data_IF_121370309246
#
_entry.id   IF_121370309246
#
_cell.length_a   1.000
_cell.length_b   1.000
_cell.length_c   1.000
_cell.angle_alpha   90.00
_cell.angle_beta   90.00
_cell.angle_gamma   90.00
#
_symmetry.space_group_name_H-M   'P 1'
#
loop_
_entity.id
_entity.type
_entity.pdbx_description
1 polymer ?
#
# COMPACT_ATOMS: atom_id res chain seq x y z
N UNK A 1 -5.25 5.28 -12.38
CA UNK A 1 -5.58 6.59 -12.77
C UNK A 1 -5.13 7.35 -11.65
N UNK A 2 -3.81 7.64 -11.71
CA UNK A 2 -3.34 8.92 -10.63
C UNK A 2 -3.78 9.93 -10.86
N UNK A 3 -4.12 11.15 -10.33
CA UNK A 3 -4.22 12.89 -10.58
C UNK A 3 -3.15 12.89 -11.35
N UNK A 4 -3.25 13.23 -12.14
CA UNK A 4 -2.23 14.35 -12.88
C UNK A 4 -1.85 15.95 -12.10
N UNK A 5 -0.69 16.10 -11.81
CA UNK A 5 -0.19 17.28 -11.04
C UNK A 5 0.57 18.08 -12.04
N UNK A 6 0.86 17.86 -12.99
CA UNK A 6 2.12 18.66 -14.21
C UNK A 6 1.42 18.83 -15.25
N UNK A 7 1.13 19.69 -15.69
CA UNK A 7 1.00 20.98 -16.73
C UNK A 7 2.07 20.40 -18.01
N UNK A 8 2.73 19.53 -18.02
CA UNK A 8 3.67 19.23 -19.38
C UNK A 8 4.48 17.89 -18.67
N UNK A 9 4.12 16.94 -17.68
CA UNK A 9 4.90 15.82 -17.56
C UNK A 9 3.96 15.20 -16.91
N UNK A 10 4.38 13.53 -16.90
CA UNK A 10 3.13 12.55 -16.41
C UNK A 10 3.89 12.22 -14.71
N UNK A 11 3.16 12.16 -13.80
CA UNK A 11 3.51 11.37 -12.70
C UNK A 11 4.21 10.82 -12.43
N UNK A 12 5.14 10.13 -11.90
CA UNK A 12 6.56 9.65 -11.70
C UNK A 12 6.11 8.79 -10.03
N UNK A 13 4.60 8.03 -10.36
CA UNK A 13 4.44 7.41 -8.99
C UNK A 13 5.32 6.44 -7.96
N UNK A 14 5.56 6.97 -6.98
CA UNK A 14 6.00 6.13 -5.48
C UNK A 14 5.15 5.69 -4.83
N UNK A 15 4.70 4.11 -3.88
CA UNK A 15 4.36 3.57 -2.95
C UNK A 15 4.57 3.85 -1.83
N UNK A 16 4.61 3.87 -0.53
CA UNK A 16 5.00 3.86 0.65
C UNK A 16 3.77 2.98 1.75
N UNK A 17 4.24 2.26 2.08
CA UNK A 17 3.44 0.93 2.91
C UNK A 17 3.61 1.70 4.15
N UNK A 18 2.82 1.59 4.99
CA UNK A 18 2.64 1.66 6.85
C UNK A 18 1.82 0.61 7.47
N UNK A 19 2.50 0.17 8.52
CA UNK A 19 1.20 -0.36 9.83
C UNK A 19 1.40 -0.25 10.63
N UNK A 20 -0.07 -0.12 11.63
CA UNK A 20 -0.10 0.13 12.28
C UNK A 20 -1.23 -1.15 13.43
N UNK A 21 -0.61 -1.57 14.25
CA UNK A 21 -1.34 -2.26 15.28
C UNK A 21 -1.83 -1.65 16.79
N UNK A 22 -2.69 -2.50 17.37
CA UNK A 22 -3.04 -1.78 18.46
C UNK A 22 -2.33 -2.06 19.28
N UNK A 23 -1.47 -2.91 19.52
CA UNK A 23 -0.16 -2.33 20.46
C UNK A 23 1.03 -1.56 20.06
N UNK A 24 1.25 -1.16 18.88
CA UNK A 24 2.12 0.18 18.34
C UNK A 24 0.68 0.72 17.87
N UNK A 25 0.84 2.10 18.16
CA UNK A 25 -0.17 2.68 18.50
C UNK A 25 -0.22 4.23 17.02
N UNK A 26 1.46 3.84 16.76
CA UNK A 26 1.93 4.69 15.91
C UNK A 26 1.91 4.09 14.28
N UNK A 27 1.79 4.62 13.28
CA UNK A 27 1.92 4.42 12.21
C UNK A 27 3.48 3.97 11.89
N UNK A 28 3.91 2.91 11.10
CA UNK A 28 5.12 2.29 11.10
C UNK A 28 5.39 2.33 9.29
N UNK A 29 6.37 2.84 8.82
CA UNK A 29 6.72 2.62 7.65
C UNK A 29 7.16 1.21 7.37
N UNK A 30 6.72 0.55 6.40
CA UNK A 30 7.10 -0.85 6.17
C UNK A 30 7.83 -1.01 4.80
N UNK A 31 7.50 -0.57 3.84
CA UNK A 31 7.81 -0.70 2.55
C UNK A 31 7.79 0.73 1.84
N UNK A 32 8.90 0.96 0.80
CA UNK A 32 8.80 1.97 -0.32
C UNK A 32 8.70 1.02 -1.37
N UNK A 33 7.45 1.11 -2.68
CA UNK A 33 8.03 0.79 -4.04
C UNK A 33 8.91 1.51 -4.74
N UNK A 34 9.08 0.48 -5.72
CA UNK A 34 10.13 1.47 -7.32
C UNK A 34 9.05 2.98 -7.70
N UNK A 35 9.96 3.65 -8.25
CA UNK A 35 9.43 4.57 -8.86
C UNK A 35 8.90 4.61 -10.15
N UNK A 36 8.06 4.47 -10.99
CA UNK A 36 7.58 4.31 -12.32
C UNK A 36 7.78 5.60 -12.83
N UNK A 37 8.35 5.67 -14.01
CA UNK A 37 8.45 6.87 -15.10
C UNK A 37 7.61 7.39 -15.57
N UNK A 38 6.81 8.23 -15.57
CA UNK A 38 5.80 8.85 -16.76
C UNK A 38 4.49 7.50 -16.78
N UNK A 39 3.70 7.41 -15.38
CA UNK A 39 2.59 6.24 -15.54
C UNK A 39 1.95 6.42 -14.81
N UNK A 40 0.59 7.04 -15.14
CA UNK A 40 -0.42 7.17 -13.96
C UNK A 40 -1.84 5.90 -13.78
N UNK A 41 -0.87 4.89 -14.53
CA UNK A 41 -1.05 3.54 -14.18
C UNK A 41 0.05 2.56 -13.56
N UNK A 42 0.41 3.33 -12.18
CA UNK A 42 1.80 2.41 -11.87
C UNK A 42 1.72 0.81 -11.64
N UNK A 43 1.98 -0.22 -12.39
CA UNK A 43 1.72 -1.18 -11.47
C UNK A 43 3.55 -1.98 -10.60
N UNK A 44 3.17 -1.61 -9.68
CA UNK A 44 4.42 -2.04 -8.72
C UNK A 44 4.59 -3.55 -8.49
N UNK A 45 5.85 -3.76 -9.03
CA UNK A 45 6.35 -5.00 -8.45
C UNK A 45 7.06 -5.60 -7.41
N UNK A 46 7.44 -4.41 -6.33
CA UNK A 46 7.91 -4.87 -5.01
C UNK A 46 6.42 -5.46 -4.35
N UNK A 47 7.12 -6.41 -3.61
CA UNK A 47 6.27 -6.97 -2.60
C UNK A 47 6.70 -7.47 -1.42
N UNK A 48 5.55 -6.87 -0.48
CA UNK A 48 5.61 -7.00 1.09
C UNK A 48 5.07 -8.30 1.97
N UNK A 49 5.96 -8.59 2.69
CA UNK A 49 5.22 -9.79 3.29
C UNK A 49 5.08 -9.24 5.13
N UNK A 50 3.89 -9.85 5.28
CA UNK A 50 3.47 -9.09 6.59
C UNK A 50 2.62 -10.50 6.98
N UNK A 51 3.17 -10.77 8.42
CA UNK A 51 2.75 -12.02 9.51
C UNK A 51 1.50 -11.67 9.34
N UNK A 52 0.45 -12.52 8.86
CA UNK A 52 -1.12 -12.04 9.44
C UNK A 52 -1.47 -13.02 11.02
N UNK A 53 -2.22 -12.40 11.82
CA UNK A 53 -2.35 -12.40 13.09
C UNK A 53 -3.93 -12.25 13.32
N UNK A 54 -5.15 -13.67 13.25
CA UNK A 54 -6.33 -13.31 13.21
C UNK A 54 -6.51 -12.94 14.83
N UNK A 55 -5.94 -12.75 16.00
CA UNK A 55 -6.15 -12.11 16.59
C UNK A 55 -6.16 -10.81 17.11
N UNK A 56 -5.20 -10.28 16.14
CA UNK A 56 -4.82 -8.53 16.00
C UNK A 56 -5.38 -7.63 15.09
N UNK A 57 -5.86 -6.45 15.67
CA UNK A 57 -6.12 -5.95 14.36
C UNK A 57 -5.23 -5.52 13.56
N UNK A 58 -4.22 -5.37 12.06
CA UNK A 58 -2.93 -4.91 11.38
C UNK A 58 -4.00 -4.06 11.03
N UNK A 59 -4.10 -2.82 11.03
CA UNK A 59 -4.25 -1.67 10.17
C UNK A 59 -2.95 -1.20 8.90
N UNK A 60 -3.37 -1.04 7.15
CA UNK A 60 -2.32 -1.14 6.37
C UNK A 60 -2.92 0.14 5.80
N UNK A 61 -2.12 1.58 6.06
CA UNK A 61 -2.22 2.44 4.83
C UNK A 61 -1.37 2.72 3.58
N UNK A 62 -1.96 2.81 2.81
CA UNK A 62 -0.86 3.34 1.22
C UNK A 62 -0.98 5.00 1.31
N UNK A 63 0.57 5.00 0.52
CA UNK A 63 0.54 6.81 0.70
C UNK A 63 1.13 6.78 -0.63
N UNK A 64 0.44 7.38 -1.89
CA UNK A 64 1.25 7.66 -3.02
C UNK A 64 1.84 9.13 -2.98
N UNK A 65 2.70 8.84 -3.94
CA UNK A 65 3.66 10.01 -3.90
C UNK A 65 3.85 10.38 -5.56
N UNK A 66 3.80 11.54 -5.79
CA UNK A 66 4.59 11.80 -7.63
C UNK A 66 6.05 12.37 -6.78
N UNK A 67 7.30 11.39 -7.28
CA UNK A 67 8.26 11.74 -7.06
C UNK A 67 9.17 12.72 -8.23
N UNK A 68 9.07 13.82 -7.95
CA UNK A 68 9.89 15.05 -8.56
C UNK A 68 11.59 15.26 -8.61
N UNK A 69 12.06 14.60 -7.33
CA UNK A 69 13.67 14.62 -7.17
C UNK A 69 14.30 13.56 -6.85
N UNK A 70 15.43 13.32 -6.94
CA UNK A 70 16.34 12.55 -6.60
C UNK A 70 16.56 12.67 -4.98
N UNK A 71 15.66 13.16 -3.87
CA UNK A 71 15.68 13.02 -2.34
C UNK A 71 14.77 11.68 -1.98
N UNK A 72 15.69 11.52 -0.79
CA UNK A 72 14.50 10.48 0.29
C UNK A 72 13.52 11.38 0.73
N UNK A 73 13.27 12.10 0.90
CA UNK A 73 12.54 12.37 1.86
C UNK A 73 11.23 13.03 1.43
N UNK A 74 10.33 12.11 1.70
CA UNK A 74 9.08 12.58 1.26
C UNK A 74 7.97 14.17 1.36
N UNK A 75 9.22 14.81 2.46
CA UNK A 75 8.56 16.20 2.34
C UNK A 75 9.05 16.92 0.62
N UNK A 76 9.70 16.14 0.21
CA UNK A 76 10.57 16.86 -1.58
C UNK A 76 9.69 16.57 -2.56
N UNK A 77 8.57 15.61 -2.36
CA UNK A 77 7.71 14.83 -3.13
C UNK A 77 6.60 15.08 -2.95
N UNK A 78 5.27 15.33 -4.22
CA UNK A 78 3.86 15.74 -3.99
C UNK A 78 3.09 14.81 -3.84
N UNK A 79 2.41 14.97 -2.96
CA UNK A 79 1.52 13.96 -2.23
C UNK A 79 0.43 13.77 -3.12
N UNK A 80 -0.20 12.29 -3.67
CA UNK A 80 -0.75 12.16 -4.52
C UNK A 80 -2.16 11.63 -3.44
N UNK A 81 -2.18 11.07 -2.67
CA UNK A 81 -3.42 10.69 -1.74
C UNK A 81 -2.93 9.46 -0.74
N UNK A 82 -3.62 8.80 -0.18
CA UNK A 82 -3.58 7.94 0.94
C UNK A 82 -5.00 6.78 0.85
N UNK A 83 -4.77 5.70 0.97
CA UNK A 83 -6.41 4.28 1.74
C UNK A 83 -5.66 4.15 2.77
N UNK A 84 -6.95 3.06 3.36
CA UNK A 84 -5.99 2.34 4.46
C UNK A 84 -7.69 1.22 4.18
N UNK A 85 -6.29 0.05 4.79
CA UNK A 85 -7.24 -1.15 4.81
C UNK A 85 -6.72 -2.24 6.10
N UNK A 86 -7.11 -3.48 6.02
CA UNK A 86 -6.74 -4.11 7.43
C UNK A 86 -5.96 -5.71 6.89
N UNK A 87 -5.02 -6.23 7.16
CA UNK A 87 -4.33 -7.04 6.75
C UNK A 87 -5.35 -8.64 6.63
N UNK A 88 -6.32 -8.16 7.52
CA UNK A 88 -7.83 -9.34 7.71
C UNK A 88 -8.76 -9.06 6.37
N UNK A 89 -8.56 -8.24 6.04
CA UNK A 89 -9.49 -7.45 4.81
C UNK A 89 -9.27 -7.86 3.91
N UNK A 90 -7.56 -7.88 3.24
CA UNK A 90 -6.99 -8.41 2.06
C UNK A 90 -6.72 -10.20 2.13
N UNK A 91 -6.59 -10.46 3.34
CA UNK A 91 -6.56 -12.06 3.21
C UNK A 91 -7.74 -12.64 2.84
N UNK A 92 -8.91 -12.07 3.29
CA UNK A 92 -10.58 -12.47 3.11
C UNK A 92 -10.70 -11.66 1.31
N UNK A 93 -9.69 -11.28 0.47
CA UNK A 93 -9.93 -10.12 -0.47
C UNK A 93 -8.87 -10.69 -1.66
N UNK A 94 -8.62 -11.44 -2.25
CA UNK A 94 -7.57 -11.62 -3.10
C UNK A 94 -7.45 -10.50 -3.96
N UNK A 95 -8.01 -9.99 -4.27
CA UNK A 95 -7.93 -7.98 -5.10
C UNK A 95 -9.11 -7.09 -3.81
N UNK A 96 -8.01 -6.63 -3.59
CA UNK A 96 -8.84 -5.22 -3.04
C UNK A 96 -8.84 -4.04 -4.07
N UNK A 97 -9.56 -3.42 -4.03
CA UNK A 97 -9.85 -1.81 -5.21
C UNK A 97 -10.10 -1.00 -3.64
N UNK A 98 -9.28 -0.11 -3.91
CA UNK A 98 -9.65 1.38 -2.57
C UNK A 98 -9.21 2.34 -3.52
N UNK A 99 -9.94 3.41 -3.16
CA UNK A 99 -10.04 4.90 -3.69
C UNK A 99 -9.08 5.78 -2.68
N UNK A 100 -8.35 6.50 -3.07
CA UNK A 100 -7.42 7.31 -2.77
C UNK A 100 -8.59 8.69 -2.16
N UNK A 101 -8.11 8.97 -0.80
CA UNK A 101 -8.52 10.01 0.10
C UNK A 101 -7.34 11.07 -0.61
N UNK A 102 -7.69 12.00 -1.46
CA UNK A 102 -7.09 13.48 -1.85
C UNK A 102 -7.59 14.30 -2.32
N UNK A 103 -7.42 15.44 -2.49
CA UNK A 103 -7.86 16.82 -2.53
C UNK A 103 -8.64 16.80 -4.39
N UNK A 104 -8.33 15.50 -4.99
CA UNK A 104 -8.79 15.38 -6.15
C UNK A 104 -9.69 14.27 -6.49
N UNK A 105 -10.06 13.77 -5.63
CA UNK A 105 -11.49 12.69 -5.21
C UNK A 105 -11.30 11.85 -6.36
N UNK A 106 -9.86 11.63 -6.73
CA UNK A 106 -9.46 10.41 -7.97
C UNK A 106 -8.71 9.66 -7.67
N UNK A 107 -8.29 8.84 -7.87
CA UNK A 107 -6.92 7.74 -7.80
C UNK A 107 -7.82 6.79 -7.31
N UNK A 108 -7.26 5.27 -7.65
CA UNK A 108 -7.34 3.83 -7.34
C UNK A 108 -6.34 3.17 -7.04
N UNK A 109 -6.09 2.27 -5.73
CA UNK A 109 -5.31 1.58 -5.65
C UNK A 109 -5.94 0.18 -5.57
N UNK A 110 -5.01 -0.78 -6.91
CA UNK A 110 -5.27 -2.25 -6.13
C UNK A 110 -4.59 -2.93 -5.67
N UNK A 111 -5.08 -3.46 -4.52
CA UNK A 111 -4.01 -4.59 -3.97
C UNK A 111 -4.35 -5.62 -4.05
N UNK A 112 -3.39 -6.37 -4.72
CA UNK A 112 -3.34 -8.05 -4.51
C UNK A 112 -2.89 -8.87 -3.02
N UNK A 113 -3.55 -9.89 -2.72
CA UNK A 113 -3.13 -10.50 -1.56
C UNK A 113 -2.85 -11.70 -2.32
N UNK A 114 -1.63 -12.48 -1.94
CA UNK A 114 -1.10 -13.85 -2.10
C UNK A 114 -1.07 -14.12 -0.90
N UNK A 115 -1.29 -15.47 -0.48
CA UNK A 115 -0.93 -16.61 0.70
C UNK A 115 0.36 -17.28 0.49
N UNK A 116 1.17 -16.60 1.35
CA UNK A 116 2.83 -17.45 0.78
C UNK A 116 2.56 -18.48 1.68
N UNK A 117 2.52 -20.18 1.21
CA UNK A 117 2.66 -21.16 2.13
C UNK A 117 3.13 -21.53 3.00
N UNK A 118 3.97 -20.88 3.49
CA UNK A 118 4.82 -21.53 4.43
C UNK A 118 4.75 -20.81 5.95
N UNK A 119 3.49 -21.44 6.11
CA UNK A 119 3.51 -22.08 7.62
C UNK A 119 2.42 -23.19 7.89
N UNK A 120 2.07 -24.24 7.63
CA UNK A 120 0.64 -24.98 7.70
C UNK A 120 1.39 -25.03 9.30
N UNK A 121 0.19 -24.22 9.51
CA UNK A 121 0.25 -24.58 11.48
C UNK A 121 -1.07 -25.71 11.44
N UNK A 122 -0.61 -27.21 10.80
CA UNK A 122 -1.42 -28.15 11.09
C UNK A 122 -2.34 -28.67 12.46
N UNK A 123 -3.77 -28.13 11.98
CA UNK A 123 -4.31 -28.67 13.56
C UNK A 123 -5.58 -29.90 13.10
N UNK A 124 -4.95 -30.76 13.17
CA UNK A 124 -5.50 -32.17 13.58
C UNK A 124 -6.16 -32.35 14.89
N UNK A 125 -7.33 -32.22 14.32
CA UNK A 125 -8.76 -32.24 15.35
C UNK A 125 -9.07 -33.61 15.92
N UNK A 126 -9.00 -34.10 17.24
CA UNK A 126 -9.43 -35.69 17.45
C UNK A 126 -10.75 -35.11 18.19
N UNK A 127 -11.95 -35.54 18.09
CA UNK A 127 -13.14 -36.01 19.24
C UNK A 127 -14.27 -36.27 17.73
#
# INVERSE_FOLDING_TARGET
>A
NLPDCDVFSKSDPMCVIYLKTLERDKWHEICRTEIIENNLNPDFTTKVRIVYRFEIQQNLRFEVYDVDSTSTDLRSHDYLGDCETTVGHLVSNVHVKLTLRNSYNRGLVLVTAEECGINKDEVTLTF
#
